data_IF_129196385279
#
_entry.id   IF_129196385279
#
_cell.length_a   1.000
_cell.length_b   1.000
_cell.length_c   1.000
_cell.angle_alpha   90.00
_cell.angle_beta   90.00
_cell.angle_gamma   90.00
#
_symmetry.space_group_name_H-M   'P 1'
#
loop_
_entity.id
_entity.type
_entity.pdbx_description
1 polymer ?
#
# COMPACT_ATOMS: atom_id res chain seq x y z
N UNK A 1 5.08 -6.21 25.79
CA UNK A 1 5.73 -6.83 24.93
C UNK A 1 6.51 -5.95 23.45
N UNK A 2 6.16 -5.24 23.68
CA UNK A 2 6.12 -3.79 22.78
C UNK A 2 7.67 -3.09 22.99
N UNK A 3 8.50 -3.60 24.09
CA UNK A 3 9.92 -3.07 24.25
C UNK A 3 10.66 -4.24 23.88
N UNK A 4 10.96 -5.64 24.09
CA UNK A 4 11.45 -6.21 23.44
C UNK A 4 11.72 -6.30 22.11
N UNK A 5 10.65 -6.19 21.10
CA UNK A 5 10.72 -6.09 20.25
C UNK A 5 11.59 -5.03 19.13
N UNK A 6 11.62 -3.99 20.33
CA UNK A 6 12.35 -2.94 19.98
C UNK A 6 14.17 -3.44 20.10
N UNK A 7 14.11 -3.77 21.46
CA UNK A 7 15.19 -4.39 21.45
C UNK A 7 16.18 -5.25 20.48
N UNK A 8 15.43 -6.22 20.14
CA UNK A 8 15.93 -7.27 19.23
C UNK A 8 15.97 -6.68 17.83
N UNK A 9 14.88 -5.67 17.25
CA UNK A 9 15.38 -5.34 16.07
C UNK A 9 16.61 -4.04 16.00
N UNK A 10 16.79 -3.58 17.31
CA UNK A 10 18.33 -2.56 16.98
C UNK A 10 19.82 -3.16 17.18
N UNK A 11 19.49 -4.07 18.10
CA UNK A 11 20.98 -4.91 18.07
C UNK A 11 21.01 -5.44 16.65
N UNK A 12 20.03 -5.72 15.44
CA UNK A 12 20.24 -6.97 14.07
C UNK A 12 20.68 -5.45 12.92
N UNK A 13 19.76 -4.33 13.65
CA UNK A 13 20.18 -3.79 12.40
C UNK A 13 21.62 -2.87 12.18
N UNK A 14 22.37 -2.88 13.54
CA UNK A 14 23.56 -2.25 13.74
C UNK A 14 24.58 -3.56 12.92
N UNK A 15 24.12 -4.78 12.67
CA UNK A 15 25.11 -5.70 11.66
C UNK A 15 24.62 -5.48 10.18
N UNK A 16 23.81 -5.05 9.66
CA UNK A 16 23.33 -4.89 8.43
C UNK A 16 24.44 -3.88 7.19
N UNK A 17 24.53 -5.01 6.16
CA UNK A 17 25.15 -3.79 5.31
C UNK A 17 24.46 -2.31 5.14
N UNK A 18 25.03 -1.33 4.28
CA UNK A 18 24.86 -0.23 4.22
C UNK A 18 23.29 0.17 3.29
N UNK A 19 23.53 -0.89 2.50
CA UNK A 19 22.31 -0.56 1.24
C UNK A 19 20.96 -1.87 2.05
N UNK A 20 21.41 -2.18 2.85
CA UNK A 20 20.21 -2.76 3.73
C UNK A 20 19.44 -2.27 4.75
N UNK A 21 20.45 -1.13 5.43
CA UNK A 21 20.15 -0.13 6.21
C UNK A 21 18.75 0.89 5.19
N UNK A 22 19.67 1.24 4.39
CA UNK A 22 18.79 2.53 3.50
C UNK A 22 17.19 1.72 2.72
N UNK A 23 17.66 0.48 2.48
CA UNK A 23 16.10 -0.08 2.05
C UNK A 23 15.34 -0.23 3.32
N UNK A 24 15.67 -0.65 4.54
CA UNK A 24 15.06 -1.00 5.59
C UNK A 24 14.19 0.30 5.84
N UNK A 25 15.22 1.93 5.72
CA UNK A 25 15.24 3.23 5.64
C UNK A 25 13.67 3.23 5.18
N UNK A 26 13.56 3.11 3.65
CA UNK A 26 12.24 3.31 2.73
C UNK A 26 11.45 2.40 3.37
N UNK A 27 11.56 1.19 3.96
CA UNK A 27 10.15 0.61 4.26
C UNK A 27 9.77 1.33 5.13
N UNK A 28 10.49 1.91 6.36
CA UNK A 28 9.51 2.37 7.26
C UNK A 28 8.94 3.67 6.35
N UNK A 29 9.63 4.42 5.88
CA UNK A 29 9.18 5.36 5.81
C UNK A 29 8.01 5.72 5.05
N UNK A 30 7.95 4.09 3.35
CA UNK A 30 6.83 4.10 3.04
C UNK A 30 5.33 3.39 3.77
N UNK A 31 5.65 2.71 4.91
CA UNK A 31 4.59 2.09 5.89
C UNK A 31 4.64 3.16 6.67
N UNK A 32 4.71 4.72 6.38
CA UNK A 32 3.54 5.46 7.31
C UNK A 32 2.59 6.05 6.93
N UNK A 33 1.14 6.33 7.77
CA UNK A 33 0.51 6.77 7.67
C UNK A 33 -0.54 7.79 8.32
N UNK A 34 -0.59 8.72 7.93
CA UNK A 34 -1.29 9.84 8.91
C UNK A 34 -2.84 9.42 9.32
N UNK A 35 -2.83 9.16 11.06
CA UNK A 35 -3.65 9.34 11.39
C UNK A 35 -4.92 9.96 11.13
N UNK A 36 -4.93 11.43 10.59
CA UNK A 36 -5.77 11.80 9.94
C UNK A 36 -6.66 11.45 9.00
N UNK A 37 -5.91 10.24 8.32
CA UNK A 37 -7.10 9.87 7.32
C UNK A 37 -7.97 8.98 7.40
N UNK A 38 -7.93 8.29 9.19
CA UNK A 38 -8.90 7.49 9.24
C UNK A 38 -9.88 8.19 9.58
N UNK A 39 -9.81 9.53 10.18
CA UNK A 39 -10.75 10.20 10.51
C UNK A 39 -11.74 11.18 8.92
N UNK A 40 -10.58 11.64 7.84
CA UNK A 40 -11.26 11.60 6.39
C UNK A 40 -11.88 10.89 5.63
N UNK A 41 -11.33 10.00 5.70
CA UNK A 41 -11.91 8.79 5.35
C UNK A 41 -13.42 7.58 5.96
N UNK A 42 -13.37 8.24 7.32
CA UNK A 42 -14.44 7.48 7.96
C UNK A 42 -13.95 5.69 8.42
N UNK A 43 -13.16 5.70 7.83
CA UNK A 43 -12.42 4.21 8.60
C UNK A 43 -13.31 3.69 9.54
N UNK A 44 -13.82 2.14 9.14
CA UNK A 44 -14.32 1.53 10.14
C UNK A 44 -14.29 0.26 10.42
N UNK A 45 -14.45 -0.20 11.34
CA UNK A 45 -13.95 -1.57 11.71
C UNK A 45 -15.43 -2.65 11.42
N UNK A 46 -15.34 -3.41 10.49
CA UNK A 46 -16.37 -4.10 9.56
C UNK A 46 -16.17 -4.20 7.97
N UNK A 47 -17.10 -5.25 7.48
CA UNK A 47 -17.18 -5.22 6.10
C UNK A 47 -17.67 -4.34 5.10
N UNK A 48 -19.19 -4.00 6.09
CA UNK A 48 -20.07 -2.94 5.19
C UNK A 48 -20.86 -2.62 6.40
N UNK A 49 -21.39 -1.33 5.80
CA UNK A 49 -22.38 0.01 6.31
C UNK A 49 -23.95 -0.74 6.71
N UNK A 50 -24.60 -0.56 7.40
CA UNK A 50 -26.07 -1.07 6.92
C UNK A 50 -26.94 -1.16 5.59
N UNK A 51 -26.18 -0.42 4.63
CA UNK A 51 -26.64 -0.23 3.40
C UNK A 51 -26.32 -1.75 2.42
N UNK A 52 -25.44 -2.19 3.10
CA UNK A 52 -24.97 -3.26 2.11
C UNK A 52 -23.43 -2.82 1.49
N UNK A 53 -23.39 -1.63 1.42
CA UNK A 53 -21.94 -0.81 0.92
C UNK A 53 -20.90 -1.28 1.51
N UNK A 54 -19.47 -1.86 0.52
CA UNK A 54 -18.77 -2.25 1.69
C UNK A 54 -17.99 -0.55 1.55
N UNK A 55 -17.08 -0.67 3.19
CA UNK A 55 -16.44 0.12 4.21
C UNK A 55 -14.93 -0.17 3.81
N UNK A 56 -14.21 1.14 3.97
CA UNK A 56 -12.99 1.24 3.82
C UNK A 56 -12.88 0.75 5.54
N UNK A 57 -12.35 -0.62 5.20
CA UNK A 57 -11.54 -1.24 6.31
C UNK A 57 -10.16 -1.28 6.33
N UNK A 58 -9.56 -0.26 6.28
CA UNK A 58 -7.61 -0.06 6.49
C UNK A 58 -7.83 1.59 5.38
N UNK A 59 -6.47 1.96 5.77
CA UNK A 59 -5.59 2.94 4.73
C UNK A 59 -4.11 2.41 4.64
N UNK A 60 -3.72 1.88 3.18
CA UNK A 60 -2.68 1.78 3.04
C UNK A 60 -1.86 2.89 2.11
N UNK A 61 -0.56 2.76 1.86
CA UNK A 61 0.02 3.71 0.83
C UNK A 61 0.82 2.87 -0.30
N UNK A 62 0.40 1.64 -0.45
CA UNK A 62 1.11 0.82 -1.23
C UNK A 62 0.14 0.40 -2.29
N UNK A 63 -1.18 0.50 -2.16
CA UNK A 63 -1.89 0.37 -3.38
C UNK A 63 -3.26 0.97 -3.39
N UNK A 64 -3.79 0.79 -4.57
CA UNK A 64 -5.37 1.29 -4.51
C UNK A 64 -6.29 0.35 -5.71
N UNK A 65 -7.35 0.27 -4.92
CA UNK A 65 -8.01 -0.68 -5.85
C UNK A 65 -9.43 0.27 -6.03
N UNK A 66 -10.13 0.54 -6.54
CA UNK A 66 -11.29 0.99 -6.97
C UNK A 66 -12.07 0.76 -8.28
N UNK A 67 -13.40 0.56 -7.82
CA UNK A 67 -14.68 0.36 -8.62
C UNK A 67 -15.76 1.30 -8.68
N UNK A 68 -15.45 2.20 -8.31
CA UNK A 68 -16.45 3.41 -8.31
C UNK A 68 -15.99 4.49 -8.12
N UNK A 69 -16.76 6.02 -8.49
CA UNK A 69 -16.37 7.24 -8.25
C UNK A 69 -17.64 7.88 -7.70
N UNK A 70 -16.76 9.05 -6.83
CA UNK A 70 -17.61 9.83 -6.03
C UNK A 70 -18.16 10.88 -7.34
N UNK A 71 -20.03 11.01 -7.22
CA UNK A 71 -20.63 11.73 -8.02
C UNK A 71 -21.91 12.52 -6.91
N UNK A 72 -21.70 13.55 -7.18
CA UNK A 72 -23.06 14.25 -6.15
C UNK A 72 -22.81 13.67 -4.62
N UNK A 73 -21.67 12.87 -3.74
CA UNK A 73 -22.29 12.49 -2.78
C UNK A 73 -22.84 11.04 -2.75
N UNK A 74 -22.73 10.57 -4.37
CA UNK A 74 -23.47 9.26 -4.21
C UNK A 74 -22.24 8.39 -5.04
N UNK A 75 -21.78 6.98 -4.70
CA UNK A 75 -21.66 5.64 -5.30
C UNK A 75 -22.06 5.72 -6.37
N UNK A 76 -20.99 5.97 -7.93
CA UNK A 76 -21.58 5.58 -8.92
C UNK A 76 -20.84 4.68 -9.38
N UNK A 77 -21.00 3.26 -9.99
CA UNK A 77 -20.13 2.20 -10.61
C UNK A 77 -19.14 2.58 -11.34
N UNK A 78 -17.68 2.16 -11.85
CA UNK A 78 -16.74 2.63 -12.49
C UNK A 78 -16.46 1.29 -12.67
N UNK A 79 -15.21 1.48 -13.77
CA UNK A 79 -14.40 0.68 -14.34
C UNK A 79 -13.29 0.48 -12.97
N UNK A 80 -13.37 -1.18 -12.67
CA UNK A 80 -11.79 -1.55 -11.88
C UNK A 80 -10.69 -1.01 -12.29
N UNK A 81 -9.83 -0.50 -11.21
CA UNK A 81 -8.75 0.55 -11.26
C UNK A 81 -7.98 -0.37 -10.15
N UNK A 82 -6.55 -0.58 -10.51
CA UNK A 82 -5.81 -1.03 -9.13
C UNK A 82 -4.25 -0.29 -9.77
N UNK A 83 -3.88 0.41 -8.68
CA UNK A 83 -2.75 0.72 -9.11
C UNK A 83 -1.79 0.06 -7.52
N UNK A 84 -0.93 0.35 -7.70
CA UNK A 84 0.98 0.19 -7.23
C UNK A 84 1.76 1.09 -6.66
N UNK A 85 1.57 1.88 -5.37
CA UNK A 85 2.54 2.80 -4.90
C UNK A 85 2.25 3.70 -6.34
N UNK A 86 1.37 4.15 -6.85
CA UNK A 86 1.03 5.22 -7.85
C UNK A 86 0.64 4.72 -8.64
N UNK A 87 1.68 3.81 -9.39
CA UNK A 87 1.46 3.55 -11.18
C UNK A 87 0.20 2.21 -11.19
N UNK A 88 -0.51 2.17 -12.12
CA UNK A 88 -1.72 1.62 -12.77
C UNK A 88 -0.87 0.42 -13.53
N UNK A 89 -1.74 -0.68 -13.11
CA UNK A 89 -1.39 -1.60 -12.90
C UNK A 89 -0.62 -2.73 -14.43
N UNK A 90 -2.19 -1.66 -15.34
CA UNK A 90 -1.36 -2.16 -17.13
C UNK A 90 -0.34 -1.22 -17.59
N UNK A 91 0.26 -0.25 -17.06
CA UNK A 91 1.24 0.31 -16.79
C UNK A 91 2.52 -1.03 -16.74
N UNK A 92 2.02 -1.40 -15.55
CA UNK A 92 3.77 -1.94 -15.06
C UNK A 92 3.93 -3.95 -15.48
N UNK A 93 2.63 -4.04 -15.88
CA UNK A 93 2.13 -5.18 -17.35
C UNK A 93 2.91 -4.82 -18.76
N UNK A 94 2.57 -3.90 -19.10
CA UNK A 94 3.04 -3.56 -20.67
C UNK A 94 4.80 -3.23 -20.77
N UNK A 95 5.22 -3.00 -19.42
CA UNK A 95 6.67 -2.02 -19.25
C UNK A 95 7.16 -3.85 -19.27
N UNK A 96 7.40 -4.70 -18.32
CA UNK A 96 8.19 -5.93 -18.17
C UNK A 96 7.81 -7.41 -19.63
N UNK A 97 6.29 -6.53 -19.62
CA UNK A 97 5.91 -7.31 -21.12
C UNK A 97 6.89 -7.43 -22.21
N UNK A 98 7.00 -5.90 -22.59
CA UNK A 98 7.71 -5.52 -23.74
C UNK A 98 9.04 -5.32 -23.61
N UNK A 99 9.84 -5.55 -22.10
CA UNK A 99 11.11 -6.35 -22.61
C UNK A 99 11.23 -7.86 -22.63
N UNK A 100 10.04 -8.29 -22.66
CA UNK A 100 10.35 -9.88 -22.67
C UNK A 100 10.89 -10.33 -20.92
N UNK A 101 10.08 -9.85 -20.19
CA UNK A 101 11.00 -10.50 -18.55
C UNK A 101 9.35 -10.84 -18.03
N UNK A 102 9.46 -11.47 -16.73
CA UNK A 102 8.40 -11.56 -15.50
C UNK A 102 8.75 -9.96 -14.71
N UNK A 103 7.61 -9.71 -14.78
CA UNK A 103 7.64 -8.75 -13.89
C UNK A 103 7.11 -8.75 -12.12
N UNK A 104 7.64 -10.21 -11.38
CA UNK A 104 7.52 -10.60 -9.98
C UNK A 104 8.47 -10.08 -8.68
N UNK A 105 9.68 -9.57 -9.32
CA UNK A 105 10.73 -8.72 -8.80
C UNK A 105 10.48 -7.62 -8.72
N UNK A 106 10.32 -6.97 -9.84
CA UNK A 106 9.72 -5.40 -10.29
C UNK A 106 8.43 -4.89 -9.53
N UNK A 107 7.44 -5.91 -9.08
CA UNK A 107 6.43 -5.66 -8.46
C UNK A 107 6.71 -6.03 -6.75
N UNK A 108 7.33 -6.79 -6.70
CA UNK A 108 7.83 -6.51 -5.33
C UNK A 108 8.53 -5.65 -4.71
N UNK A 109 9.82 -5.10 -5.48
CA UNK A 109 10.25 -4.14 -4.80
C UNK A 109 9.63 -3.03 -5.11
N UNK A 110 8.79 -2.72 -6.30
CA UNK A 110 7.64 -1.26 -5.87
C UNK A 110 6.74 -1.85 -5.01
N UNK A 111 6.18 -2.83 -4.54
CA UNK A 111 5.43 -2.75 -3.24
C UNK A 111 6.36 -2.53 -1.93
N UNK A 112 7.60 -3.14 -1.90
CA UNK A 112 8.29 -2.71 -0.40
C UNK A 112 8.61 -1.43 -0.45
N UNK A 113 9.47 -0.99 -1.60
CA UNK A 113 10.27 0.38 -1.09
C UNK A 113 9.91 1.35 -2.05
N UNK A 114 8.99 1.28 -2.93
CA UNK A 114 8.47 2.52 -3.63
C UNK A 114 8.72 2.87 -4.70
#
# INVERSE_FOLDING_TARGET
MKTYLKGVLYMSINNLSSFTKERLGLCIENDTIDNNLYEEYGVKRGLRDLNGIGINAGITNISLSRAYTMEDGKHTPADGELYYRGYEIRQLIDGFTKEGRFGFEECTYLLLFG
#
